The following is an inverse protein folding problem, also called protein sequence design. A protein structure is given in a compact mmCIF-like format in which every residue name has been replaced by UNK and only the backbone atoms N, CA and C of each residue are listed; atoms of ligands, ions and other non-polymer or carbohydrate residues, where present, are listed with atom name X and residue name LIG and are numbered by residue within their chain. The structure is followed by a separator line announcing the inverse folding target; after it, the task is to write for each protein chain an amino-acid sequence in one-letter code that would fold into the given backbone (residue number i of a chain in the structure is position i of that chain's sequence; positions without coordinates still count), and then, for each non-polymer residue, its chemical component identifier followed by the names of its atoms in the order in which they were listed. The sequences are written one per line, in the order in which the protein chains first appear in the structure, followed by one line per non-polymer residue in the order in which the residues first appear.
data_IF_320149777723
#
_entry.id   IF_320149777723
#
_cell.length_a   1.000
_cell.length_b   1.000
_cell.length_c   1.000
_cell.angle_alpha   90.00
_cell.angle_beta   90.00
_cell.angle_gamma   90.00
#
_symmetry.space_group_name_H-M   'P 1'
#
loop_
_entity.id
_entity.type
_entity.pdbx_description
1 polymer ?
#
# COMPACT_ATOMS: atom_id res chain seq x y z
N UNK A 1 -6.89 20.75 7.39
CA UNK A 1 -7.57 19.46 7.59
C UNK A 1 -6.24 18.61 7.28
N UNK A 2 -5.98 17.69 8.21
CA UNK A 2 -4.85 17.14 8.51
C UNK A 2 -5.16 15.76 7.24
N UNK A 3 -4.12 15.86 6.22
CA UNK A 3 -4.13 14.89 4.91
C UNK A 3 -3.28 13.93 5.33
N UNK A 4 -2.52 13.59 6.77
CA UNK A 4 -1.46 12.52 7.07
C UNK A 4 -2.05 12.10 8.10
N UNK A 5 -1.69 10.64 8.04
CA UNK A 5 -1.85 9.75 8.97
C UNK A 5 -0.88 8.79 9.72
N UNK A 6 -0.58 8.41 10.60
CA UNK A 6 0.49 7.96 11.29
C UNK A 6 0.23 6.31 10.84
N UNK A 7 0.79 5.14 10.75
CA UNK A 7 0.57 3.78 10.81
C UNK A 7 0.00 3.01 11.62
N UNK A 8 -1.06 3.75 13.12
CA UNK A 8 -2.03 3.35 13.52
C UNK A 8 -3.39 3.91 13.40
N UNK A 9 -3.25 4.35 12.21
CA UNK A 9 -4.75 5.59 11.28
C UNK A 9 -4.64 6.96 12.44
N UNK A 10 -4.43 7.35 13.15
CA UNK A 10 -4.30 8.49 14.09
C UNK A 10 -3.75 9.57 13.29
N UNK A 11 -4.21 10.83 13.17
CA UNK A 11 -3.72 12.04 12.63
C UNK A 11 -2.51 12.24 12.97
N UNK A 12 -1.63 12.96 11.48
CA UNK A 12 -0.03 13.07 12.63
C UNK A 12 -0.28 15.05 11.56
N UNK A 13 0.70 15.74 11.94
CA UNK A 13 1.45 16.92 11.36
C UNK A 13 1.47 16.77 10.25
N UNK A 14 1.67 17.65 8.95
CA UNK A 14 1.45 17.96 7.56
C UNK A 14 3.47 17.93 7.46
N UNK A 15 4.01 18.34 8.60
CA UNK A 15 5.62 18.33 8.28
C UNK A 15 6.01 16.70 8.62
N UNK A 16 5.54 15.65 9.71
CA UNK A 16 5.66 14.64 9.77
C UNK A 16 5.55 13.53 8.44
N UNK A 17 4.37 14.24 8.11
CA UNK A 17 3.95 13.03 7.04
C UNK A 17 4.92 13.49 5.85
N UNK A 18 5.04 15.11 5.52
CA UNK A 18 6.32 15.30 4.65
C UNK A 18 7.53 14.56 4.14
N UNK A 19 7.76 14.36 5.63
CA UNK A 19 9.37 13.61 6.22
C UNK A 19 9.00 12.31 5.85
N UNK A 20 8.02 11.78 6.18
CA UNK A 20 7.74 10.36 5.96
C UNK A 20 7.60 9.76 4.34
N UNK A 21 7.24 10.89 3.67
CA UNK A 21 6.84 10.75 2.15
C UNK A 21 8.29 10.43 1.60
N UNK A 22 9.38 11.74 1.84
CA UNK A 22 10.62 11.74 1.53
C UNK A 22 11.19 10.30 1.61
N UNK A 23 10.92 9.73 2.53
CA UNK A 23 11.96 8.26 2.67
C UNK A 23 11.37 6.99 2.22
N UNK A 24 11.43 6.51 1.74
CA UNK A 24 11.20 5.68 0.71
C UNK A 24 11.59 4.26 1.70
N UNK A 25 12.39 4.18 2.18
CA UNK A 25 13.11 3.18 3.05
C UNK A 25 12.09 2.86 4.12
N UNK A 26 11.74 3.94 4.81
CA UNK A 26 11.03 3.90 6.03
C UNK A 26 9.57 3.35 5.94
N UNK A 27 8.92 3.83 4.44
CA UNK A 27 8.06 3.17 4.17
C UNK A 27 7.50 1.87 3.78
N UNK A 28 8.87 1.25 3.01
CA UNK A 28 8.53 -0.24 2.77
C UNK A 28 8.53 -1.33 4.03
N UNK A 29 7.07 -1.54 4.32
CA UNK A 29 7.14 -2.41 4.90
C UNK A 29 6.82 -3.83 4.27
N UNK A 30 6.69 -4.68 3.11
CA UNK A 30 6.97 -5.82 3.29
C UNK A 30 7.86 -5.52 1.08
N UNK A 31 8.74 -6.44 0.59
CA UNK A 31 9.03 -6.57 -0.71
C UNK A 31 9.27 -7.86 -0.63
N UNK A 32 8.77 -8.34 -2.03
CA UNK A 32 9.21 -9.76 -2.72
C UNK A 32 9.54 -9.60 -4.45
N UNK A 33 10.16 -10.37 -5.14
CA UNK A 33 9.64 -10.79 -6.47
C UNK A 33 9.87 -12.08 -6.51
N UNK A 34 8.87 -12.46 -7.25
CA UNK A 34 8.74 -13.61 -8.09
C UNK A 34 8.69 -13.90 -9.33
N UNK A 35 9.38 -15.05 -9.66
CA UNK A 35 9.62 -15.36 -11.47
C UNK A 35 8.25 -15.75 -11.48
N UNK A 36 7.49 -15.11 -12.20
CA UNK A 36 6.68 -16.04 -13.36
C UNK A 36 6.86 -16.30 -15.19
N UNK A 37 6.37 -16.82 -15.80
CA UNK A 37 6.33 -17.32 -16.97
C UNK A 37 6.16 -15.71 -17.88
N UNK A 38 5.56 -14.81 -17.36
CA UNK A 38 5.47 -13.24 -18.14
C UNK A 38 6.47 -12.31 -17.46
N UNK A 39 7.61 -13.10 -16.64
CA UNK A 39 8.80 -12.38 -16.18
C UNK A 39 9.03 -12.20 -14.70
N UNK A 40 10.08 -11.46 -14.17
CA UNK A 40 9.73 -11.39 -12.75
C UNK A 40 8.54 -10.60 -12.27
N UNK A 41 7.88 -10.31 -11.32
CA UNK A 41 6.65 -9.78 -10.70
C UNK A 41 7.60 -8.83 -9.31
N UNK A 42 7.16 -7.84 -9.27
CA UNK A 42 7.70 -7.23 -7.85
C UNK A 42 6.57 -6.93 -7.08
N UNK A 43 6.39 -7.08 -6.36
CA UNK A 43 5.16 -6.92 -5.28
C UNK A 43 5.98 -6.59 -4.16
N UNK A 44 5.18 -5.26 -3.48
CA UNK A 44 5.79 -4.29 -2.48
C UNK A 44 4.43 -4.07 -1.88
N UNK A 45 4.69 -3.76 -0.49
CA UNK A 45 3.36 -3.25 0.49
C UNK A 45 4.17 -2.00 0.96
N UNK A 46 4.18 -0.73 0.21
CA UNK A 46 4.00 0.57 1.15
C UNK A 46 3.21 1.11 2.28
N UNK A 47 3.71 2.24 3.14
CA UNK A 47 2.80 2.79 4.07
C UNK A 47 2.88 3.96 3.64
N UNK A 48 1.72 4.39 3.00
CA UNK A 48 1.68 5.50 2.58
C UNK A 48 0.41 6.80 3.26
N UNK A 49 1.70 7.81 4.59
CA UNK A 49 1.19 8.41 5.06
C UNK A 49 -0.15 9.23 5.01
N UNK A 50 -0.53 9.43 3.58
CA UNK A 50 -1.35 9.54 3.08
C UNK A 50 -2.59 9.47 3.14
N UNK A 51 -4.09 10.88 3.08
CA UNK A 51 -5.31 9.89 2.96
C UNK A 51 -5.54 9.94 1.82
N UNK A 52 -5.67 8.67 1.02
CA UNK A 52 -6.24 7.74 -0.05
C UNK A 52 -7.67 7.59 -0.27
N UNK A 53 -8.38 8.39 0.73
CA UNK A 53 -9.89 7.91 0.81
C UNK A 53 -10.69 8.68 -0.18
N UNK A 54 -11.80 8.03 -0.88
CA UNK A 54 -12.19 8.88 -2.07
C UNK A 54 -13.54 9.67 -1.54
N UNK A 55 -13.38 10.78 -1.99
CA UNK A 55 -14.52 11.92 -0.61
C UNK A 55 -16.48 11.09 -0.48
N UNK A 56 -16.31 10.03 -1.41
CA UNK A 56 -17.37 9.54 -0.92
C UNK A 56 -17.15 8.42 0.03
N UNK A 57 -15.90 8.24 0.24
CA UNK A 57 -15.39 6.78 1.54
C UNK A 57 -15.15 7.83 2.88
N UNK A 58 -15.41 9.41 2.65
CA UNK A 58 -15.26 10.20 4.28
C UNK A 58 -16.68 10.51 4.10
N UNK A 59 -17.69 10.47 3.44
CA UNK A 59 -18.72 10.76 3.67
C UNK A 59 -19.64 10.15 4.28
N UNK A 60 -19.12 8.71 4.40
CA UNK A 60 -19.43 7.62 4.91
C UNK A 60 -18.72 6.63 5.98
N UNK A 61 -17.88 7.36 6.14
CA UNK A 61 -16.98 7.47 8.23
C UNK A 61 -15.80 6.38 7.71
N UNK A 62 -15.56 5.75 6.32
CA UNK A 62 -14.47 4.81 5.80
C UNK A 62 -13.23 5.47 6.76
N UNK A 63 -11.76 4.56 7.35
CA UNK A 63 -10.90 4.60 7.55
C UNK A 63 -10.11 4.98 6.37
N UNK A 64 -8.96 5.91 6.90
CA UNK A 64 -7.78 6.22 5.93
C UNK A 64 -7.29 5.26 5.35
N UNK A 65 -6.87 4.83 4.15
CA UNK A 65 -6.30 3.89 3.46
C UNK A 65 -5.08 4.35 3.32
N UNK A 66 -4.29 3.64 4.32
CA UNK A 66 -2.54 4.17 3.96
C UNK A 66 -1.53 2.84 4.01
N UNK A 67 -2.24 1.85 3.97
CA UNK A 67 -0.93 0.95 3.03
C UNK A 67 -1.59 1.05 1.23
N UNK A 68 -0.10 0.27 0.67
CA UNK A 68 -0.76 0.10 -0.75
C UNK A 68 -0.10 -0.97 -1.10
N UNK A 69 -0.34 -1.92 -1.39
CA UNK A 69 0.56 -3.62 -2.13
C UNK A 69 -0.01 -3.46 -3.31
N UNK A 70 1.00 -3.42 -4.20
CA UNK A 70 0.85 -3.23 -5.52
C UNK A 70 1.98 -4.58 -6.01
N UNK A 71 1.40 -5.03 -7.56
CA UNK A 71 2.42 -6.07 -8.02
C UNK A 71 2.40 -5.62 -9.07
N UNK A 72 3.70 -5.32 -9.72
CA UNK A 72 4.31 -4.60 -10.88
C UNK A 72 5.01 -5.88 -11.27
N UNK A 73 4.67 -5.94 -12.89
CA UNK A 73 5.14 -6.65 -13.94
C UNK A 73 6.19 -5.29 -14.51
N UNK A 74 7.39 -5.43 -14.89
CA UNK A 74 8.18 -4.30 -15.22
C UNK A 74 7.50 -3.10 -14.93
N UNK A 75 7.00 -1.99 -15.98
CA UNK A 75 6.46 -0.97 -15.86
C UNK A 75 4.76 -0.76 -15.96
N UNK A 76 4.49 -2.09 -15.86
CA UNK A 76 2.90 -2.30 -15.96
C UNK A 76 2.51 -2.62 -14.28
N UNK A 77 1.55 -1.94 -13.60
CA UNK A 77 0.72 -2.36 -12.77
C UNK A 77 -0.19 -3.65 -13.14
N UNK A 78 -0.14 -4.52 -12.30
CA UNK A 78 -1.12 -6.00 -12.61
C UNK A 78 -2.15 -5.68 -11.39
N UNK A 79 -2.03 -5.91 -10.03
CA UNK A 79 -2.80 -5.06 -9.18
C UNK A 79 -2.25 -4.15 -7.92
N UNK A 80 -3.22 -3.22 -7.31
CA UNK A 80 -3.42 -2.95 -6.32
C UNK A 80 -4.23 -2.81 -5.13
N UNK A 81 -3.77 -2.93 -4.14
CA UNK A 81 -4.86 -2.77 -3.00
C UNK A 81 -4.76 -2.07 -2.29
N UNK A 82 -5.14 -1.69 -1.30
CA UNK A 82 -5.14 -0.95 -0.59
C UNK A 82 -5.42 -0.70 0.91
N UNK A 83 -5.12 -0.82 1.92
CA UNK A 83 -5.74 -1.57 3.40
C UNK A 83 -5.44 -0.09 4.40
N UNK A 84 -6.05 -0.31 5.18
CA UNK A 84 -6.08 1.03 6.56
C UNK A 84 -4.87 0.22 7.76
N UNK A 85 -5.13 -1.01 8.03
CA UNK A 85 -3.94 -0.80 9.26
C UNK A 85 -2.73 -2.08 8.10
N UNK A 86 -1.51 -1.64 9.03
CA UNK A 86 -0.48 -2.97 8.86
C UNK A 86 -0.41 -4.53 8.94
N UNK A 87 -1.79 -4.78 9.57
CA UNK A 87 -2.53 -6.34 9.99
C UNK A 87 -2.91 -6.54 8.68
N UNK A 88 -3.99 -5.54 8.18
CA UNK A 88 -4.43 -6.35 6.70
C UNK A 88 -3.71 -5.96 5.48
N UNK A 89 -3.17 -5.36 5.85
CA UNK A 89 -1.61 -5.10 4.38
C UNK A 89 -0.76 -6.10 4.68
N UNK A 90 -0.36 -6.34 5.77
CA UNK A 90 0.16 -7.82 6.21
C UNK A 90 -0.69 -9.16 5.36
N UNK A 91 -1.50 -9.16 5.38
CA UNK A 91 -2.66 -9.89 5.05
C UNK A 91 -3.20 -10.45 3.20
N UNK A 92 -3.07 -8.77 3.35
CA UNK A 92 -3.27 -8.22 1.35
C UNK A 92 -2.06 -8.75 0.59
N UNK A 93 -1.00 -8.20 1.56
CA UNK A 93 0.49 -8.66 0.31
C UNK A 93 0.54 -9.98 0.46
N UNK A 94 0.26 -11.00 1.65
CA UNK A 94 0.16 -12.53 1.35
C UNK A 94 -0.63 -13.03 0.16
N UNK A 95 -1.97 -12.61 0.30
CA UNK A 95 -2.81 -12.69 -0.94
C UNK A 95 -2.72 -12.10 -2.46
N UNK A 96 -1.95 -10.94 -2.41
CA UNK A 96 -1.25 -11.11 -4.27
C UNK A 96 -0.34 -11.67 -3.93
N UNK A 97 0.58 -12.07 -3.13
CA UNK A 97 1.87 -13.05 -3.50
C UNK A 97 1.55 -14.39 -3.91
N UNK A 98 0.05 -14.81 -3.13
CA UNK A 98 -0.32 -15.91 -3.98
C UNK A 98 -0.89 -16.05 -4.91
N UNK A 99 -1.94 -14.79 -5.12
CA UNK A 99 -2.33 -14.58 -6.56
C UNK A 99 -1.46 -14.97 -7.53
N UNK A 100 -0.17 -13.88 -7.85
CA UNK A 100 0.86 -14.07 -8.29
C UNK A 100 1.57 -15.07 -9.06
N UNK A 101 2.12 -16.03 -7.55
CA UNK A 101 2.31 -17.32 -8.21
C UNK A 101 1.30 -18.47 -8.65
N UNK A 102 0.00 -17.99 -8.65
CA UNK A 102 -1.16 -18.85 -9.20
C UNK A 102 -1.51 -18.41 -10.97
N UNK A 103 -0.43 -17.55 -11.11
CA UNK A 103 -0.77 -16.38 -12.69
C UNK A 103 -2.50 -16.19 -12.43
N UNK A 104 -2.73 -15.33 -11.64
CA UNK A 104 -3.80 -14.91 -11.70
C UNK A 104 -3.74 -13.68 -11.07
N UNK A 105 -4.03 -12.75 -11.53
CA UNK A 105 -4.20 -11.21 -11.07
C UNK A 105 -5.33 -11.26 -10.18
#
# INVERSE_FOLDING_TARGET
MTGFYGVQGNPISDAVGEALMADVEARRFSHEVVDTDAGPVEVSTMFIPRDLRTPEDIENGGRPLLFETAALLGDHEVIIERRSTGAEAAQAHFDVLSRVRSGRP
#
